data_IF_816473637666
#
_entry.id   IF_816473637666
#
_cell.length_a   1.000
_cell.length_b   1.000
_cell.length_c   1.000
_cell.angle_alpha   90.00
_cell.angle_beta   90.00
_cell.angle_gamma   90.00
#
_symmetry.space_group_name_H-M   'P 1'
#
loop_
_entity.id
_entity.type
_entity.pdbx_description
1 polymer ?
#
# COMPACT_ATOMS: atom_id res chain seq x y z
N UNK A 1 -8.22 -13.43 -6.40
CA UNK A 1 -9.28 -13.00 -6.06
C UNK A 1 -10.82 -12.99 -5.52
N UNK A 2 -11.35 -12.39 -4.08
CA UNK A 2 -12.77 -12.85 -3.38
C UNK A 2 -13.83 -12.16 -4.16
N UNK A 3 -14.74 -12.56 -4.89
CA UNK A 3 -15.69 -12.30 -4.65
C UNK A 3 -16.79 -11.84 -3.54
N UNK A 4 -17.00 -10.16 -4.11
CA UNK A 4 -17.68 -9.52 -2.83
C UNK A 4 -19.26 -9.94 -2.74
N UNK A 5 -19.87 -10.41 -3.27
CA UNK A 5 -21.37 -10.62 -3.15
C UNK A 5 -22.14 -9.48 -3.95
N UNK A 6 -21.38 -8.59 -4.88
CA UNK A 6 -21.99 -7.63 -5.64
C UNK A 6 -21.78 -7.69 -7.08
N UNK A 7 -22.80 -7.80 -7.97
CA UNK A 7 -23.18 -8.51 -9.37
C UNK A 7 -24.16 -7.66 -9.54
N UNK A 8 -24.64 -7.03 -10.85
CA UNK A 8 -25.67 -6.53 -11.63
C UNK A 8 -25.29 -7.08 -13.38
N UNK A 9 -26.59 -7.23 -13.64
CA UNK A 9 -26.98 -7.57 -15.21
C UNK A 9 -27.89 -6.19 -15.49
N UNK A 10 -27.61 -5.67 -17.06
CA UNK A 10 -27.69 -4.53 -17.25
C UNK A 10 -28.28 -4.78 -19.00
N UNK A 11 -29.48 -4.36 -19.48
CA UNK A 11 -30.03 -4.72 -21.18
C UNK A 11 -28.89 -3.87 -21.52
N UNK A 12 -28.32 -4.31 -23.18
CA UNK A 12 -27.72 -3.52 -23.80
C UNK A 12 -28.87 -3.23 -24.77
N UNK A 13 -30.29 -3.70 -24.47
CA UNK A 13 -30.98 -3.11 -26.03
C UNK A 13 -32.29 -3.21 -25.03
N UNK A 14 -33.28 -2.71 -25.61
CA UNK A 14 -34.49 -2.77 -25.09
C UNK A 14 -34.90 -4.52 -24.54
N UNK A 15 -36.01 -4.79 -23.57
CA UNK A 15 -36.10 -5.58 -22.71
C UNK A 15 -37.64 -5.49 -23.49
N UNK A 16 -38.80 -6.58 -24.15
CA UNK A 16 -39.88 -6.22 -24.37
C UNK A 16 -41.00 -7.38 -23.98
N UNK A 17 -42.00 -7.18 -23.63
CA UNK A 17 -43.18 -7.77 -23.50
C UNK A 17 -44.60 -7.71 -23.84
N UNK A 18 -44.58 -8.46 -24.48
CA UNK A 18 -46.22 -8.31 -25.39
C UNK A 18 -46.15 -6.74 -26.25
N UNK A 19 -44.42 -6.86 -26.88
CA UNK A 19 -44.14 -5.79 -27.64
C UNK A 19 -44.45 -4.20 -26.78
N UNK A 20 -44.52 -4.02 -25.23
CA UNK A 20 -44.13 -3.20 -24.72
C UNK A 20 -42.65 -3.30 -24.04
N UNK A 21 -42.25 -2.01 -24.01
CA UNK A 21 -41.13 -2.12 -23.12
C UNK A 21 -40.89 -2.08 -21.33
N UNK A 22 -40.18 -3.70 -20.89
CA UNK A 22 -40.44 -3.68 -19.58
C UNK A 22 -39.13 -3.49 -19.38
N UNK A 23 -38.15 -2.94 -19.91
CA UNK A 23 -36.67 -2.40 -19.55
C UNK A 23 -36.29 -1.61 -20.35
N UNK A 24 -35.82 -0.77 -20.38
CA UNK A 24 -34.90 -0.03 -21.79
C UNK A 24 -33.26 0.25 -21.59
N UNK A 25 -33.04 -0.42 -22.72
CA UNK A 25 -31.32 0.09 -22.98
C UNK A 25 -30.85 0.94 -21.76
N UNK A 26 -29.77 -0.07 -21.19
CA UNK A 26 -29.45 0.85 -20.01
C UNK A 26 -29.69 0.23 -18.66
N UNK A 27 -30.73 0.10 -18.67
CA UNK A 27 -31.54 -0.38 -17.34
C UNK A 27 -31.00 -1.42 -16.81
N UNK A 28 -30.27 -1.42 -15.32
CA UNK A 28 -30.57 -2.66 -14.47
C UNK A 28 -31.36 -3.76 -14.54
N UNK A 29 -31.47 -4.99 -15.03
CA UNK A 29 -32.21 -5.65 -14.71
C UNK A 29 -32.62 -7.16 -13.92
N UNK A 30 -30.78 -7.03 -13.51
CA UNK A 30 -30.58 -7.90 -12.16
C UNK A 30 -29.62 -7.72 -11.15
N UNK A 31 -29.58 -8.26 -10.34
CA UNK A 31 -28.32 -8.44 -9.74
C UNK A 31 -28.32 -8.30 -7.82
N UNK A 32 -27.10 -7.65 -6.84
CA UNK A 32 -27.56 -7.58 -6.01
C UNK A 32 -28.46 -6.70 -5.18
N UNK A 33 -29.23 -6.61 -4.44
CA UNK A 33 -31.02 -6.04 -3.67
C UNK A 33 -31.41 -5.40 -5.02
N UNK A 34 -31.59 -5.85 -6.09
CA UNK A 34 -32.24 -5.52 -7.20
C UNK A 34 -33.47 -5.85 -7.12
N UNK A 35 -35.12 -5.03 -6.71
CA UNK A 35 -36.04 -5.61 -6.72
C UNK A 35 -36.28 -5.94 -8.09
N UNK A 36 -36.63 -7.28 -7.96
CA UNK A 36 -37.17 -7.46 -9.60
C UNK A 36 -38.64 -7.63 -10.06
N UNK A 37 -39.18 -7.21 -9.22
CA UNK A 37 -41.04 -7.17 -8.94
C UNK A 37 -41.04 -6.58 -10.27
N UNK A 38 -40.62 -5.29 -10.68
CA UNK A 38 -41.29 -4.75 -12.07
C UNK A 38 -41.51 -5.63 -13.33
N UNK A 39 -40.25 -6.42 -13.02
CA UNK A 39 -40.12 -7.25 -14.34
C UNK A 39 -40.75 -8.85 -14.31
N UNK A 40 -41.51 -8.89 -13.36
CA UNK A 40 -42.25 -10.08 -12.68
C UNK A 40 -41.87 -11.18 -12.07
N UNK A 41 -40.25 -10.92 -11.78
CA UNK A 41 -39.91 -12.27 -11.41
C UNK A 41 -38.10 -11.85 -12.08
N UNK A 42 -36.94 -12.86 -11.26
CA UNK A 42 -35.69 -12.22 -11.64
C UNK A 42 -35.67 -13.06 -12.87
N UNK A 43 -34.86 -12.35 -14.12
CA UNK A 43 -34.45 -12.44 -14.84
C UNK A 43 -32.75 -13.20 -15.44
N UNK A 44 -32.02 -13.23 -13.88
CA UNK A 44 -30.90 -13.87 -13.83
C UNK A 44 -30.62 -14.45 -12.40
N UNK A 45 -29.97 -15.52 -12.19
CA UNK A 45 -29.62 -15.26 -10.95
C UNK A 45 -28.01 -15.56 -11.17
N UNK A 46 -27.04 -15.58 -9.55
CA UNK A 46 -25.46 -15.94 -9.53
C UNK A 46 -25.46 -17.03 -8.58
N UNK A 47 -24.28 -17.97 -9.35
CA UNK A 47 -23.44 -18.96 -7.87
C UNK A 47 -22.60 -18.60 -8.09
N UNK A 48 -21.75 -19.14 -7.13
CA UNK A 48 -20.52 -18.91 -6.45
C UNK A 48 -19.93 -20.40 -6.04
N UNK A 49 -19.10 -20.79 -6.56
CA UNK A 49 -18.03 -22.12 -6.23
C UNK A 49 -16.72 -21.99 -6.54
N UNK A 50 -16.08 -23.17 -5.65
CA UNK A 50 -14.97 -23.05 -6.37
C UNK A 50 -14.95 -25.13 -7.18
N UNK A 51 -14.29 -24.24 -8.68
CA UNK A 51 -14.04 -25.07 -9.38
C UNK A 51 -12.28 -25.56 -9.11
N UNK A 52 -11.80 -26.60 -9.31
CA UNK A 52 -10.79 -27.21 -9.56
C UNK A 52 -9.71 -26.57 -8.90
N UNK A 53 -9.94 -25.89 -7.56
CA UNK A 53 -8.79 -24.61 -7.10
C UNK A 53 -9.06 -23.18 -7.49
N UNK A 54 -10.08 -23.08 -8.41
CA UNK A 54 -10.37 -21.93 -8.77
C UNK A 54 -12.05 -21.32 -8.37
N UNK A 55 -12.22 -19.92 -8.00
CA UNK A 55 -12.94 -18.75 -7.54
C UNK A 55 -13.92 -18.85 -8.85
N UNK A 56 -15.26 -19.53 -9.11
CA UNK A 56 -15.85 -19.47 -10.23
C UNK A 56 -17.15 -18.84 -9.77
N UNK A 57 -17.47 -17.47 -10.75
CA UNK A 57 -18.83 -17.03 -10.51
C UNK A 57 -20.12 -17.47 -11.85
N UNK A 58 -20.88 -17.70 -11.67
CA UNK A 58 -21.92 -18.02 -12.58
C UNK A 58 -23.04 -17.27 -12.39
N UNK A 59 -23.46 -16.60 -14.00
CA UNK A 59 -24.75 -15.85 -13.92
C UNK A 59 -25.43 -16.41 -14.90
N UNK A 60 -26.58 -16.71 -14.05
CA UNK A 60 -27.64 -17.85 -15.35
C UNK A 60 -28.90 -17.03 -15.87
N UNK A 61 -29.19 -16.79 -17.08
CA UNK A 61 -30.30 -16.57 -17.01
C UNK A 61 -31.74 -17.40 -16.85
N UNK A 62 -32.73 -16.78 -16.41
CA UNK A 62 -34.06 -18.04 -16.01
C UNK A 62 -34.48 -18.18 -16.85
N UNK A 63 -35.55 -18.84 -16.89
CA UNK A 63 -36.56 -19.63 -17.91
C UNK A 63 -37.68 -18.38 -18.61
N UNK A 64 -37.91 -17.25 -17.46
CA UNK A 64 -38.36 -16.00 -17.66
C UNK A 64 -37.76 -15.05 -18.41
N UNK A 65 -36.64 -15.07 -18.40
CA UNK A 65 -35.53 -14.04 -19.43
C UNK A 65 -35.46 -15.04 -20.84
N UNK A 66 -35.49 -16.42 -20.63
CA UNK A 66 -35.62 -17.11 -22.18
C UNK A 66 -37.04 -16.82 -22.59
N UNK A 67 -38.06 -16.70 -21.75
CA UNK A 67 -39.32 -16.94 -22.53
C UNK A 67 -39.69 -15.44 -22.95
N UNK A 68 -38.86 -14.60 -22.05
CA UNK A 68 -39.29 -12.77 -23.06
C UNK A 68 -38.46 -12.73 -24.60
N UNK A 69 -37.18 -13.49 -24.24
CA UNK A 69 -36.65 -13.36 -25.66
C UNK A 69 -36.76 -14.00 -26.77
N UNK A 70 -37.62 -15.16 -26.49
CA UNK A 70 -38.28 -16.17 -27.12
C UNK A 70 -39.43 -15.74 -27.88
N UNK A 71 -40.07 -14.70 -26.98
CA UNK A 71 -41.37 -14.17 -27.80
C UNK A 71 -41.33 -13.04 -28.61
N UNK A 72 -39.97 -12.31 -28.48
CA UNK A 72 -39.60 -11.41 -28.88
C UNK A 72 -39.02 -11.41 -30.01
N UNK A 73 -39.34 -10.94 -31.66
CA UNK A 73 -38.33 -10.60 -32.64
C UNK A 73 -36.98 -10.08 -32.42
N UNK A 74 -37.13 -9.10 -31.46
CA UNK A 74 -35.93 -8.23 -31.12
C UNK A 74 -34.77 -8.81 -30.58
N UNK A 75 -33.45 -8.35 -31.16
CA UNK A 75 -32.45 -8.86 -30.65
C UNK A 75 -32.09 -8.43 -29.08
N UNK A 76 -32.19 -9.27 -28.30
CA UNK A 76 -31.97 -8.92 -26.89
C UNK A 76 -30.76 -9.40 -26.35
N UNK A 77 -30.27 -8.25 -25.47
CA UNK A 77 -28.32 -8.66 -25.10
C UNK A 77 -28.66 -7.88 -23.71
N UNK A 78 -27.51 -8.47 -22.91
CA UNK A 78 -27.06 -7.80 -21.58
C UNK A 78 -25.80 -7.73 -20.93
N UNK A 79 -25.11 -7.23 -20.16
CA UNK A 79 -23.67 -7.20 -19.76
C UNK A 79 -23.97 -7.37 -18.45
N UNK A 80 -23.43 -8.35 -18.30
CA UNK A 80 -22.77 -8.46 -16.49
C UNK A 80 -21.47 -7.91 -15.87
N UNK A 81 -21.86 -7.25 -14.64
CA UNK A 81 -20.77 -7.05 -13.77
C UNK A 81 -20.30 -7.75 -11.80
N UNK A 82 -19.28 -8.28 -11.89
CA UNK A 82 -19.04 -8.56 -10.54
C UNK A 82 -18.23 -7.65 -10.30
N UNK A 83 -18.44 -7.83 -8.70
CA UNK A 83 -17.11 -7.13 -8.01
C UNK A 83 -16.59 -7.83 -7.32
N UNK A 84 -15.05 -8.29 -7.17
CA UNK A 84 -14.13 -8.68 -6.45
C UNK A 84 -12.97 -7.69 -5.96
N UNK A 85 -12.81 -8.50 -4.61
CA UNK A 85 -11.89 -7.52 -3.96
C UNK A 85 -10.04 -8.59 -4.42
N UNK A 86 -9.38 -8.11 -4.52
CA UNK A 86 -7.99 -8.48 -4.85
C UNK A 86 -7.19 -8.47 -3.02
N UNK A 87 -6.71 -10.05 -3.34
CA UNK A 87 -5.93 -10.25 -2.19
C UNK A 87 -5.07 -10.36 -1.88
N UNK A 88 -4.09 -10.32 -2.99
CA UNK A 88 -2.76 -9.93 -3.00
C UNK A 88 -2.16 -9.06 -4.41
N UNK A 89 -0.94 -8.62 -3.82
CA UNK A 89 -0.14 -7.97 -4.62
C UNK A 89 0.41 -9.12 -5.83
N UNK A 90 0.15 -8.31 -7.37
CA UNK A 90 0.90 -8.82 -8.49
C UNK A 90 0.77 -8.01 -9.20
N UNK A 91 1.52 -8.58 -10.43
CA UNK A 91 2.80 -7.55 -11.48
C UNK A 91 1.10 -7.58 -12.85
N UNK A 92 0.39 -9.34 -12.63
CA UNK A 92 0.03 -9.15 -13.90
C UNK A 92 -1.33 -10.77 -13.40
N UNK A 93 -2.63 -10.13 -13.49
CA UNK A 93 -3.80 -11.16 -12.80
C UNK A 93 -4.51 -11.05 -14.16
N UNK A 94 -4.93 -12.48 -14.73
CA UNK A 94 -5.90 -12.53 -16.09
C UNK A 94 -6.88 -12.73 -15.29
N UNK A 95 -8.06 -12.40 -16.39
CA UNK A 95 -9.26 -12.33 -16.69
C UNK A 95 -9.85 -12.64 -17.93
N UNK A 96 -10.54 -13.78 -17.83
CA UNK A 96 -11.19 -14.50 -19.01
C UNK A 96 -12.70 -14.52 -19.03
N UNK A 97 -14.13 -14.40 -19.59
CA UNK A 97 -15.04 -15.28 -19.64
C UNK A 97 -15.52 -16.30 -20.28
N UNK A 98 -16.35 -17.30 -20.16
CA UNK A 98 -16.52 -17.96 -20.42
C UNK A 98 -18.07 -18.57 -21.04
N UNK A 99 -18.70 -17.61 -22.07
CA UNK A 99 -20.39 -17.86 -22.44
C UNK A 99 -20.56 -18.84 -22.71
N UNK A 100 -21.86 -19.34 -22.48
CA UNK A 100 -22.35 -21.25 -22.88
C UNK A 100 -23.77 -20.27 -23.26
N UNK A 101 -24.29 -21.03 -24.66
CA UNK A 101 -25.33 -20.54 -25.66
C UNK A 101 -25.48 -21.38 -26.29
N UNK A 102 -27.10 -21.92 -26.59
CA UNK A 102 -27.07 -23.19 -27.29
C UNK A 102 -25.99 -24.25 -27.60
N UNK A 103 -25.55 -25.29 -26.74
CA UNK A 103 -24.63 -25.74 -27.06
C UNK A 103 -23.17 -24.71 -27.57
N UNK A 104 -22.92 -24.24 -27.69
CA UNK A 104 -21.86 -23.42 -28.08
C UNK A 104 -21.01 -22.61 -26.74
N UNK A 105 -19.96 -22.75 -26.84
CA UNK A 105 -18.89 -22.19 -26.28
C UNK A 105 -18.20 -21.12 -26.78
N UNK A 106 -18.28 -19.72 -26.07
CA UNK A 106 -18.00 -18.90 -26.35
C UNK A 106 -16.78 -18.15 -25.18
N UNK A 107 -15.37 -18.25 -25.57
CA UNK A 107 -14.46 -17.72 -24.87
C UNK A 107 -14.12 -15.72 -24.94
N UNK A 108 -14.21 -14.61 -24.32
CA UNK A 108 -13.97 -13.35 -24.23
C UNK A 108 -12.04 -13.77 -24.50
N UNK A 109 -11.43 -12.47 -24.77
CA UNK A 109 -10.02 -12.26 -24.93
C UNK A 109 -9.68 -12.17 -23.13
N UNK A 110 -8.83 -12.31 -23.12
CA UNK A 110 -8.03 -12.39 -22.21
C UNK A 110 -7.81 -10.73 -21.82
N UNK A 111 -7.80 -10.28 -20.45
CA UNK A 111 -7.52 -9.09 -19.95
C UNK A 111 -7.14 -9.36 -19.01
N UNK A 112 -5.94 -8.42 -18.50
CA UNK A 112 -5.11 -8.75 -17.16
C UNK A 112 -5.03 -6.88 -16.47
N UNK A 113 -4.97 -7.36 -15.33
CA UNK A 113 -5.05 -6.20 -14.01
C UNK A 113 -3.64 -5.97 -13.21
N UNK A 114 -3.16 -5.02 -13.16
CA UNK A 114 -1.79 -5.24 -11.85
C UNK A 114 -2.86 -4.47 -10.46
N UNK A 115 -1.77 -5.16 -9.48
CA UNK A 115 -2.23 -4.53 -7.73
C UNK A 115 -0.67 -4.09 -7.48
N UNK A 116 0.07 -3.00 -7.96
CA UNK A 116 1.10 -2.22 -7.48
C UNK A 116 1.37 -2.84 -5.83
N UNK A 117 2.83 -3.27 -5.28
CA UNK A 117 3.05 -3.01 -3.57
C UNK A 117 3.14 -1.41 -3.62
N UNK A 118 2.39 -1.06 -2.65
CA UNK A 118 2.19 0.56 -2.31
C UNK A 118 2.16 0.25 -0.96
N UNK A 119 3.17 -1.04 -0.45
CA UNK A 119 3.41 -1.04 1.17
C UNK A 119 4.15 -0.17 2.10
N UNK A 120 3.52 0.82 3.20
CA UNK A 120 3.66 1.58 3.67
C UNK A 120 5.04 1.76 4.53
N UNK A 121 6.01 2.43 4.27
CA UNK A 121 6.95 2.56 5.26
C UNK A 121 7.95 3.95 5.59
N UNK A 122 8.16 4.02 7.04
CA UNK A 122 9.22 5.15 7.34
C UNK A 122 10.44 4.68 7.51
N UNK A 123 11.21 5.80 7.51
CA UNK A 123 12.74 5.33 8.05
C UNK A 123 13.23 6.28 8.83
N UNK A 124 14.31 6.49 9.57
CA UNK A 124 15.28 7.34 10.34
C UNK A 124 16.81 7.15 10.34
N UNK A 125 17.24 8.21 9.89
CA UNK A 125 18.55 8.07 9.90
C UNK A 125 19.32 9.52 10.84
N UNK A 126 19.81 8.91 11.53
CA UNK A 126 21.19 10.02 12.79
C UNK A 126 22.13 10.29 12.51
N UNK A 127 22.52 11.48 12.74
CA UNK A 127 23.85 11.72 12.75
C UNK A 127 24.15 13.00 12.79
N UNK A 128 26.08 13.37 13.18
CA UNK A 128 26.10 14.32 13.99
C UNK A 128 26.16 15.60 12.72
N UNK A 129 25.48 16.60 13.25
CA UNK A 129 25.91 18.02 12.69
C UNK A 129 27.15 18.41 11.61
N UNK A 130 28.09 18.14 12.86
CA UNK A 130 29.44 18.84 12.64
C UNK A 130 29.88 18.42 11.57
N UNK A 131 29.65 16.92 11.36
CA UNK A 131 30.20 15.84 10.36
C UNK A 131 29.50 16.01 8.88
N UNK A 132 28.31 16.20 9.04
CA UNK A 132 27.16 16.28 8.01
C UNK A 132 26.88 14.74 6.97
N UNK A 133 25.92 14.34 6.77
CA UNK A 133 25.72 13.75 5.95
C UNK A 133 26.63 13.60 5.08
N UNK A 134 27.00 12.22 4.25
CA UNK A 134 26.90 10.54 5.15
C UNK A 134 27.85 10.38 6.46
N UNK A 135 28.92 11.49 6.80
CA UNK A 135 29.98 11.13 7.52
C UNK A 135 29.93 11.62 8.63
N UNK A 136 28.87 11.79 9.79
CA UNK A 136 28.13 12.26 10.90
C UNK A 136 26.89 10.87 11.05
N UNK A 137 27.01 10.34 10.08
CA UNK A 137 26.35 8.46 10.44
C UNK A 137 27.28 7.93 10.87
N UNK A 138 27.33 7.32 12.20
CA UNK A 138 27.95 6.86 13.49
C UNK A 138 27.41 5.31 14.00
N UNK A 139 26.55 4.11 13.10
CA UNK A 139 26.25 3.27 13.49
C UNK A 139 27.08 2.35 13.63
N UNK A 140 28.54 2.39 13.92
CA UNK A 140 29.48 1.29 14.03
C UNK A 140 30.20 2.28 14.98
N UNK A 141 30.17 1.68 16.05
CA UNK A 141 31.28 2.29 17.77
C UNK A 141 32.59 2.24 16.83
N UNK A 142 33.06 1.59 16.64
CA UNK A 142 34.53 2.13 15.34
C UNK A 142 34.87 3.20 15.05
N UNK A 143 33.57 4.10 14.38
CA UNK A 143 33.42 5.56 13.68
C UNK A 143 32.95 6.44 14.56
N UNK A 144 32.87 5.86 15.92
CA UNK A 144 32.46 6.73 17.24
C UNK A 144 33.00 8.12 17.12
N UNK A 145 32.00 9.47 17.01
CA UNK A 145 32.88 10.74 17.08
C UNK A 145 33.42 10.82 19.16
N UNK A 146 34.40 11.61 18.58
CA UNK A 146 35.11 12.34 20.08
C UNK A 146 34.29 13.04 19.77
N UNK A 147 33.49 13.37 21.10
CA UNK A 147 32.75 14.36 21.80
C UNK A 147 33.46 15.41 22.53
N UNK A 148 34.05 16.81 23.02
CA UNK A 148 34.17 17.83 23.39
C UNK A 148 33.45 18.55 23.90
N UNK A 149 32.02 18.44 23.50
CA UNK A 149 31.15 19.19 24.46
C UNK A 149 29.72 19.07 23.68
N UNK A 150 28.61 20.06 24.58
CA UNK A 150 27.33 19.48 23.29
C UNK A 150 27.69 19.23 21.86
N UNK A 151 26.80 18.28 21.28
CA UNK A 151 26.63 17.85 20.21
C UNK A 151 25.59 18.04 19.31
N UNK A 152 25.82 18.93 18.20
CA UNK A 152 24.30 19.50 17.70
C UNK A 152 23.16 17.38 16.81
N UNK A 153 23.20 16.35 17.37
CA UNK A 153 22.41 15.55 16.51
C UNK A 153 21.33 16.24 15.23
N UNK A 154 21.27 15.12 14.44
CA UNK A 154 19.91 15.15 13.20
C UNK A 154 19.38 14.29 13.25
N UNK A 155 17.81 14.13 13.11
CA UNK A 155 17.51 12.71 12.59
C UNK A 155 16.52 13.31 11.36
N UNK A 156 17.07 12.71 10.49
CA UNK A 156 16.36 13.15 9.07
C UNK A 156 14.93 11.29 8.88
N UNK A 157 14.00 11.46 9.11
CA UNK A 157 12.86 10.90 8.55
C UNK A 157 12.86 11.21 7.55
N UNK A 158 12.53 9.70 6.76
CA UNK A 158 11.95 9.85 5.70
C UNK A 158 10.84 8.50 4.75
N UNK A 159 9.89 9.27 4.30
CA UNK A 159 8.45 7.97 3.86
C UNK A 159 9.22 7.24 2.47
N UNK A 160 9.90 6.14 3.23
CA UNK A 160 10.43 5.10 2.19
C UNK A 160 9.36 3.96 2.03
N UNK A 161 7.87 4.66 1.93
CA UNK A 161 6.78 3.90 1.31
C UNK A 161 6.77 3.53 -0.58
N UNK A 162 6.61 2.40 -0.40
CA UNK A 162 6.47 1.97 -2.31
C UNK A 162 5.27 1.94 -2.84
N UNK A 163 5.81 2.92 -4.27
CA UNK A 163 5.05 3.47 -5.12
C UNK A 163 4.70 2.65 -6.01
N UNK A 164 2.90 2.68 -6.67
CA UNK A 164 2.78 2.22 -8.02
C UNK A 164 3.95 2.79 -9.06
N UNK A 165 4.26 2.09 -9.58
CA UNK A 165 5.30 2.72 -10.67
C UNK A 165 4.73 3.48 -11.75
N UNK A 166 3.63 3.63 -11.66
CA UNK A 166 3.13 4.00 -13.43
C UNK A 166 2.14 5.95 -12.60
N UNK A 167 1.32 5.51 -11.67
CA UNK A 167 0.91 6.83 -11.20
C UNK A 167 2.00 7.49 -9.98
N UNK A 168 2.63 6.75 -9.34
CA UNK A 168 3.91 7.45 -8.38
C UNK A 168 2.98 7.50 -6.89
N UNK A 169 1.75 7.01 -7.20
CA UNK A 169 1.29 7.10 -6.12
C UNK A 169 1.77 6.23 -4.66
N UNK A 170 1.61 6.20 -3.35
CA UNK A 170 1.60 5.49 -2.24
C UNK A 170 1.48 6.34 -1.06
N UNK A 171 1.61 5.60 0.25
CA UNK A 171 1.25 5.88 1.74
C UNK A 171 2.25 7.31 1.49
N UNK A 172 1.41 7.87 2.62
CA UNK A 172 1.65 9.85 2.91
C UNK A 172 1.54 9.27 4.79
N UNK A 173 2.68 10.54 5.00
CA UNK A 173 2.52 10.71 6.35
C UNK A 173 2.33 12.50 6.50
N UNK A 174 1.37 12.25 7.94
CA UNK A 174 1.31 13.87 8.27
C UNK A 174 2.70 14.05 9.57
N UNK A 175 3.59 14.78 9.30
CA UNK A 175 4.50 14.94 10.30
C UNK A 175 4.25 14.85 11.73
N UNK A 176 3.16 15.84 11.72
CA UNK A 176 2.41 15.46 13.29
C UNK A 176 2.50 14.18 14.06
N UNK A 177 1.61 13.34 13.12
CA UNK A 177 1.22 11.71 13.89
C UNK A 177 2.65 10.96 13.45
N UNK A 178 3.70 11.62 13.26
CA UNK A 178 5.18 10.71 13.52
C UNK A 178 5.44 10.62 14.87
N UNK A 179 6.11 9.89 15.80
CA UNK A 179 6.52 10.17 16.85
C UNK A 179 7.85 9.65 16.99
N UNK A 180 8.75 10.32 17.24
CA UNK A 180 10.63 10.19 17.35
C UNK A 180 10.82 9.61 18.20
N UNK A 181 11.54 9.01 18.57
CA UNK A 181 11.84 8.52 20.13
C UNK A 181 13.18 8.16 20.41
N UNK A 182 14.09 8.50 21.11
CA UNK A 182 15.61 8.60 21.03
C UNK A 182 15.89 8.35 22.58
N UNK A 183 16.64 7.27 22.32
CA UNK A 183 17.12 6.80 23.93
C UNK A 183 18.74 6.15 24.30
N UNK A 184 19.75 6.64 25.12
CA UNK A 184 20.44 6.28 25.54
C UNK A 184 20.41 4.68 26.02
N UNK A 185 21.67 3.52 24.86
CA UNK A 185 21.84 2.51 25.33
C UNK A 185 22.96 1.86 25.64
N UNK A 186 24.19 2.58 25.35
CA UNK A 186 25.05 2.34 25.93
C UNK A 186 25.34 3.33 26.45
N UNK A 187 26.29 3.87 28.10
CA UNK A 187 26.81 4.97 28.82
C UNK A 187 26.03 5.70 29.36
N UNK A 188 26.50 7.31 28.77
CA UNK A 188 26.08 8.38 29.46
C UNK A 188 25.48 9.56 28.55
N UNK A 189 24.68 10.73 28.86
CA UNK A 189 24.25 11.69 27.96
C UNK A 189 22.91 11.25 27.42
N UNK A 190 22.28 12.75 26.70
CA UNK A 190 21.27 12.13 25.90
C UNK A 190 20.80 13.02 25.38
N UNK A 191 20.53 13.11 24.09
CA UNK A 191 19.79 14.16 23.12
C UNK A 191 18.56 14.60 23.54
N UNK A 192 18.56 15.78 23.77
CA UNK A 192 17.57 17.13 24.32
C UNK A 192 17.21 17.98 23.50
N UNK A 193 16.25 19.09 24.09
CA UNK A 193 16.23 20.27 23.12
C UNK A 193 15.52 19.94 21.55
N UNK A 194 14.71 18.82 21.60
CA UNK A 194 14.36 18.42 20.18
C UNK A 194 13.83 19.92 20.02
N UNK A 195 13.88 20.15 18.36
CA UNK A 195 13.34 21.54 17.61
C UNK A 195 13.36 20.71 16.27
N UNK A 196 11.76 20.72 16.21
CA UNK A 196 11.22 20.39 15.24
C UNK A 196 10.90 21.47 13.89
N UNK A 197 10.91 21.43 12.79
CA UNK A 197 10.90 22.64 12.11
C UNK A 197 9.40 23.06 12.13
N UNK A 198 9.48 24.28 11.70
CA UNK A 198 8.46 25.55 11.72
C UNK A 198 6.87 24.55 11.05
N UNK A 199 6.83 23.82 10.25
CA UNK A 199 5.55 23.46 9.12
C UNK A 199 5.50 22.07 9.98
N UNK A 200 6.11 21.14 10.39
CA UNK A 200 5.91 20.39 11.32
C UNK A 200 4.47 19.77 11.56
N UNK A 201 3.53 20.85 11.82
CA UNK A 201 2.10 20.42 12.59
C UNK A 201 1.23 20.04 11.12
N UNK A 202 1.62 20.75 9.79
CA UNK A 202 1.21 21.19 8.41
C UNK A 202 1.70 20.30 7.35
N UNK A 203 2.88 19.67 7.60
CA UNK A 203 3.62 18.82 6.06
C UNK A 203 3.07 17.45 6.20
N UNK A 204 2.49 16.87 4.92
CA UNK A 204 2.65 15.54 4.86
C UNK A 204 3.68 15.17 3.75
N UNK A 205 4.18 14.31 4.05
CA UNK A 205 5.72 13.46 3.37
C UNK A 205 5.24 12.35 2.90
N UNK A 206 5.55 13.03 1.57
CA UNK A 206 5.11 12.09 0.17
C UNK A 206 6.21 10.80 -0.01
N UNK A 207 6.39 9.72 -0.55
CA UNK A 207 6.95 8.67 -0.53
C UNK A 207 8.16 9.63 -1.47
N UNK A 208 9.54 8.94 -0.55
CA UNK A 208 10.69 10.11 -1.18
C UNK A 208 11.42 11.14 -0.38
N UNK A 209 10.18 11.68 -0.03
CA UNK A 209 10.46 13.52 0.70
C UNK A 209 11.12 12.81 1.98
N UNK A 210 11.59 13.78 3.01
CA UNK A 210 12.45 13.59 3.91
C UNK A 210 12.07 15.12 4.71
N UNK A 211 12.13 15.26 6.12
CA UNK A 211 12.13 16.29 7.36
C UNK A 211 13.32 15.94 8.19
N UNK A 212 13.82 16.59 8.32
CA UNK A 212 14.52 17.08 9.72
C UNK A 212 14.25 17.48 10.97
N UNK A 213 14.74 16.54 12.48
CA UNK A 213 14.51 16.86 13.41
C UNK A 213 15.70 17.23 13.61
N UNK A 214 16.61 17.92 14.94
CA UNK A 214 17.85 18.41 15.19
C UNK A 214 17.23 18.25 16.87
N UNK A 215 18.66 17.87 17.94
CA UNK A 215 18.32 18.00 18.94
C UNK A 215 19.63 18.01 19.23
N UNK A 216 19.84 18.29 20.26
CA UNK A 216 21.61 18.45 21.11
C UNK A 216 21.59 17.18 22.11
N UNK A 217 23.18 16.34 21.92
CA UNK A 217 23.44 15.87 23.17
C UNK A 217 24.16 16.20 23.89
N UNK A 218 24.00 15.78 25.19
CA UNK A 218 24.61 16.72 26.51
C UNK A 218 24.57 15.45 27.17
N UNK A 219 25.94 15.71 28.08
CA UNK A 219 26.33 15.05 29.44
C UNK A 219 26.96 13.65 28.89
N UNK A 220 28.03 13.43 28.17
CA UNK A 220 28.52 12.62 27.59
C UNK A 220 30.03 12.39 28.70
N UNK A 221 30.44 11.51 29.27
CA UNK A 221 31.42 11.40 30.35
C UNK A 221 32.35 10.49 29.45
N UNK A 222 32.01 9.59 29.02
CA UNK A 222 33.06 8.27 28.58
C UNK A 222 32.44 8.14 27.29
N UNK A 223 32.18 6.39 27.23
CA UNK A 223 31.33 6.14 25.75
C UNK A 223 29.85 6.51 25.53
N UNK A 224 28.95 6.80 24.40
CA UNK A 224 27.70 7.06 24.30
C UNK A 224 27.30 6.28 23.42
N UNK A 225 26.32 5.41 23.38
CA UNK A 225 25.16 4.99 22.02
C UNK A 225 24.17 5.22 22.70
N UNK A 226 23.20 5.97 21.45
CA UNK A 226 22.06 6.71 21.59
C UNK A 226 21.16 5.69 20.50
N UNK A 227 20.32 5.08 19.83
CA UNK A 227 19.28 4.77 19.09
C UNK A 227 17.73 5.10 18.94
N UNK A 228 17.51 5.77 17.90
CA UNK A 228 16.51 5.98 17.29
C UNK A 228 15.53 5.73 16.51
N UNK A 229 14.73 5.78 16.89
CA UNK A 229 13.32 5.36 16.18
C UNK A 229 11.83 5.83 15.63
N UNK A 230 11.47 5.71 14.68
CA UNK A 230 10.18 6.68 14.61
C UNK A 230 8.57 5.56 13.91
N UNK A 231 7.66 6.13 14.83
CA UNK A 231 6.66 5.57 14.22
C UNK A 231 5.52 6.32 13.99
N UNK A 232 5.10 5.58 12.59
CA UNK A 232 3.81 7.04 12.07
C UNK A 232 2.93 6.07 11.47
N UNK A 233 1.46 7.01 11.72
CA UNK A 233 0.31 6.67 10.79
C UNK A 233 0.25 6.74 9.77
N UNK A 234 0.38 5.65 8.45
CA UNK A 234 0.38 6.11 7.32
C UNK A 234 -1.60 6.82 6.86
N UNK A 235 -1.26 6.97 5.98
CA UNK A 235 -2.66 7.36 5.33
C UNK A 235 -2.34 6.98 3.59
N UNK A 236 -2.90 6.26 3.68
CA UNK A 236 -3.52 5.70 1.98
C UNK A 236 -4.50 5.90 1.21
N UNK A 237 -4.83 6.14 -0.24
CA UNK A 237 -5.96 6.13 -0.44
C UNK A 237 -7.59 5.63 0.28
N UNK A 238 -8.81 6.15 0.29
CA UNK A 238 -9.36 5.04 0.77
C UNK A 238 -9.89 4.03 -0.16
N UNK A 239 -9.92 3.35 0.45
CA UNK A 239 -10.99 2.03 -0.50
C UNK A 239 -12.02 2.64 -0.90
N UNK A 240 -12.30 2.00 -2.32
CA UNK A 240 -13.62 2.15 -2.79
C UNK A 240 -14.78 1.49 -1.93
N UNK A 241 -15.53 1.76 -1.08
CA UNK A 241 -16.81 0.84 -0.71
C UNK A 241 -17.57 -0.10 -1.15
N UNK A 242 -16.86 -1.65 -1.02
CA UNK A 242 -17.01 -2.75 -1.52
C UNK A 242 -18.41 -3.47 -1.41
N UNK A 243 -19.10 -2.66 -0.68
CA UNK A 243 -20.37 -3.29 -0.06
C UNK A 243 -21.19 -2.16 -0.53
N UNK A 244 -20.95 -1.31 -1.35
CA UNK A 244 -21.95 -0.36 -2.27
C UNK A 244 -23.13 -1.07 -3.06
N UNK A 245 -24.08 -1.48 -3.61
CA UNK A 245 -24.62 -2.02 -4.39
C UNK A 245 -24.29 -1.51 -5.72
N UNK A 246 -24.28 -2.45 -7.11
CA UNK A 246 -24.45 -1.52 -8.37
C UNK A 246 -25.35 -0.36 -8.26
N UNK A 247 -25.35 1.04 -8.53
CA UNK A 247 -26.32 1.84 -9.07
C UNK A 247 -27.16 1.03 -9.52
N UNK A 248 -28.55 2.08 -9.78
CA UNK A 248 -30.00 1.45 -10.70
C UNK A 248 -29.73 2.56 -11.77
N UNK A 249 -28.97 2.92 -11.83
CA UNK A 249 -28.66 4.04 -12.94
C UNK A 249 -28.55 3.42 -14.15
N UNK A 250 -28.33 4.22 -15.22
CA UNK A 250 -28.38 3.72 -16.86
C UNK A 250 -26.78 3.62 -16.52
N UNK A 251 -26.05 2.52 -17.32
CA UNK A 251 -24.59 1.75 -17.85
C UNK A 251 -25.11 2.96 -19.30
N UNK A 252 -25.09 4.17 -20.03
CA UNK A 252 -25.02 4.47 -20.96
C UNK A 252 -24.29 4.52 -21.87
N UNK A 253 -22.87 4.13 -21.58
CA UNK A 253 -21.46 3.83 -21.62
C UNK A 253 -21.34 2.58 -22.91
N UNK A 254 -21.10 2.91 -24.39
CA UNK A 254 -21.01 2.06 -25.31
C UNK A 254 -18.89 1.60 -24.83
N UNK A 255 -18.57 2.01 -24.28
CA UNK A 255 -17.03 2.33 -23.60
C UNK A 255 -16.75 0.55 -22.51
N UNK A 256 -17.61 0.57 -21.90
CA UNK A 256 -17.70 -0.52 -21.40
C UNK A 256 -17.42 0.03 -20.02
N UNK A 257 -17.69 1.19 -19.35
CA UNK A 257 -17.21 1.88 -18.26
C UNK A 257 -18.02 1.47 -17.44
N UNK A 258 -17.58 0.91 -15.83
CA UNK A 258 -18.38 0.67 -14.63
C UNK A 258 -19.02 1.47 -14.14
N UNK A 259 -20.52 1.18 -14.38
CA UNK A 259 -21.11 1.69 -13.40
C UNK A 259 -20.38 2.48 -11.78
N UNK A 260 -19.95 4.00 -11.51
CA UNK A 260 -19.96 4.14 -10.52
C UNK A 260 -20.66 4.16 -9.03
N UNK A 261 -19.94 3.18 -8.28
CA UNK A 261 -20.87 3.03 -6.80
C UNK A 261 -21.11 4.15 -6.55
N UNK A 262 -21.89 3.95 -5.99
CA UNK A 262 -22.33 5.26 -4.76
C UNK A 262 -21.46 5.34 -3.81
N UNK A 263 -21.04 6.62 -3.26
CA UNK A 263 -20.02 7.31 -2.15
C UNK A 263 -20.83 7.17 -1.01
N UNK A 264 -20.61 6.08 -0.32
CA UNK A 264 -21.18 6.53 1.20
C UNK A 264 -20.65 7.36 2.21
N UNK A 265 -21.21 8.14 2.84
CA UNK A 265 -20.62 9.48 4.06
C UNK A 265 -19.29 8.88 4.51
N UNK A 266 -18.78 10.03 4.31
CA UNK A 266 -17.01 10.34 5.06
C UNK A 266 -17.41 9.52 6.46
N UNK A 267 -16.15 8.16 6.81
CA UNK A 267 -16.01 8.20 8.03
C UNK A 267 -15.14 8.98 8.91
N UNK A 268 -15.40 9.26 10.35
CA UNK A 268 -14.29 10.76 11.10
C UNK A 268 -12.87 10.47 10.61
N UNK A 269 -12.18 9.22 9.97
CA UNK A 269 -11.12 8.78 9.73
C UNK A 269 -10.35 9.20 7.98
N UNK A 270 -11.07 9.93 7.99
CA UNK A 270 -10.82 10.27 6.29
C UNK A 270 -9.82 12.00 6.30
N UNK A 271 -8.70 11.97 5.69
CA UNK A 271 -8.15 13.16 5.65
C UNK A 271 -8.34 13.42 4.38
N UNK A 272 -8.72 14.50 3.65
CA UNK A 272 -8.19 15.54 2.34
C UNK A 272 -6.78 15.78 2.28
N UNK A 273 -6.26 15.37 0.91
CA UNK A 273 -5.02 15.83 0.98
C UNK A 273 -5.03 15.93 -1.01
N UNK A 274 -4.72 17.62 -0.86
CA UNK A 274 -4.43 17.72 -2.66
C UNK A 274 -5.91 17.35 -3.00
N UNK A 275 -7.08 17.49 -2.50
CA UNK A 275 -8.45 16.93 -2.77
C UNK A 275 -8.47 15.70 -3.28
N UNK A 276 -8.10 15.06 -2.45
CA UNK A 276 -7.91 13.04 -2.22
C UNK A 276 -8.05 12.99 -0.96
N UNK A 277 -8.97 11.77 -0.83
CA UNK A 277 -9.82 11.44 0.12
C UNK A 277 -8.63 10.39 0.80
N UNK A 278 -8.10 10.10 1.93
CA UNK A 278 -7.32 9.28 2.46
C UNK A 278 -7.30 9.08 4.08
N UNK A 279 -7.36 7.35 4.06
CA UNK A 279 -7.69 6.49 5.57
C UNK A 279 -6.58 6.28 5.75
N UNK A 280 -6.83 6.35 7.39
CA UNK A 280 -5.51 6.21 8.30
C UNK A 280 -5.21 4.10 8.21
N UNK A 281 -4.14 3.94 8.05
CA UNK A 281 -4.10 2.28 8.34
C UNK A 281 -3.23 2.06 9.47
N UNK A 282 -2.47 0.74 9.38
CA UNK A 282 -2.08 0.42 10.76
C UNK A 282 -1.15 1.21 10.57
N UNK A 283 -0.38 1.32 12.38
CA UNK A 283 1.08 1.85 12.38
C UNK A 283 2.25 1.34 12.00
N UNK A 284 3.48 1.59 11.18
CA UNK A 284 4.39 1.23 10.67
C UNK A 284 5.31 1.97 12.25
N UNK A 285 6.33 1.15 12.11
CA UNK A 285 8.02 1.36 12.84
C UNK A 285 8.64 1.31 12.09
N UNK A 286 10.01 2.40 12.05
CA UNK A 286 10.90 2.40 11.25
C UNK A 286 12.36 1.17 12.02
N UNK A 287 13.08 0.84 11.30
CA UNK A 287 14.07 0.03 11.82
C UNK A 287 14.72 1.24 12.68
N UNK A 288 15.69 0.42 13.78
CA UNK A 288 16.11 1.76 14.64
C UNK A 288 17.77 1.96 14.25
N UNK A 289 18.02 2.89 14.42
CA UNK A 289 19.32 3.88 13.64
C UNK A 289 19.83 4.11 15.22
N UNK A 290 21.52 3.52 14.78
CA UNK A 290 22.23 3.97 16.29
C UNK A 290 23.41 4.92 16.02
N UNK A 291 23.51 6.10 16.94
CA UNK A 291 24.54 7.05 16.75
C UNK A 291 25.59 6.64 18.02
N UNK A 292 27.11 6.72 17.76
CA UNK A 292 27.99 6.28 18.93
C UNK A 292 29.07 7.29 18.92
N UNK A 293 29.00 8.07 20.27
CA UNK A 293 30.13 9.05 20.96
C UNK A 293 31.05 8.53 21.53
N UNK A 294 32.45 9.35 21.94
CA UNK A 294 33.14 8.97 23.11
C UNK A 294 33.65 10.23 23.37
N UNK A 295 33.94 10.60 24.65
CA UNK A 295 34.54 11.60 25.22
C UNK A 295 36.34 10.97 25.66
N UNK A 296 37.37 11.76 25.43
CA UNK A 296 38.54 11.20 25.71
C UNK A 296 38.61 11.89 27.09
N UNK A 297 39.15 11.15 28.06
CA UNK A 297 39.34 11.45 29.20
C UNK A 297 41.09 12.09 29.47
N UNK A 298 41.25 12.95 30.20
CA UNK A 298 43.10 12.95 30.32
C UNK A 298 43.61 11.57 30.94
N UNK A 299 43.24 10.41 31.17
CA UNK A 299 43.80 9.55 31.70
C UNK A 299 44.19 8.82 30.60
N UNK A 300 43.77 8.92 29.36
CA UNK A 300 43.94 7.51 28.28
C UNK A 300 45.07 8.50 27.15
N UNK A 301 45.66 9.63 27.66
CA UNK A 301 46.45 10.36 26.63
C UNK A 301 47.73 9.12 26.58
N UNK A 302 48.15 8.16 27.45
CA UNK A 302 48.61 6.88 27.15
C UNK A 302 48.64 6.06 27.43
N UNK A 303 47.67 5.01 27.04
CA UNK A 303 47.50 3.69 27.46
C UNK A 303 46.40 3.31 26.03
N UNK A 304 46.83 2.28 25.41
CA UNK A 304 46.39 2.06 23.84
C UNK A 304 44.79 1.86 23.52
N UNK A 305 44.95 1.95 22.55
CA UNK A 305 43.19 2.05 21.60
C UNK A 305 42.44 0.38 22.07
N UNK A 306 43.30 -0.03 22.44
CA UNK A 306 42.80 -2.33 21.87
C UNK A 306 41.89 -2.31 22.91
N UNK A 307 41.16 -1.64 24.45
CA UNK A 307 40.48 -2.46 24.89
C UNK A 307 39.34 -2.06 25.11
N UNK A 308 38.54 -0.60 24.44
CA UNK A 308 37.12 -0.50 23.76
C UNK A 308 36.03 -1.66 23.12
N UNK A 309 37.08 -2.35 22.30
CA UNK A 309 36.52 -2.93 21.05
C UNK A 309 35.72 -5.14 22.12
N UNK A 310 35.66 -5.15 23.04
CA UNK A 310 35.56 -6.12 24.24
C UNK A 310 33.88 -5.88 24.49
N UNK A 311 33.69 -5.06 24.79
CA UNK A 311 32.18 -5.00 25.58
C UNK A 311 30.65 -4.93 24.64
N UNK A 312 31.08 -4.12 23.37
CA UNK A 312 30.01 -4.36 22.53
C UNK A 312 29.32 -5.57 21.61
N UNK A 313 30.53 -6.86 22.29
CA UNK A 313 30.01 -7.98 21.34
C UNK A 313 28.49 -8.90 22.16
N UNK A 314 28.32 -8.33 22.93
CA UNK A 314 27.17 -9.30 23.93
C UNK A 314 25.72 -8.97 23.87
N UNK A 315 25.39 -8.14 23.23
CA UNK A 315 24.26 -7.48 22.69
C UNK A 315 23.77 -7.74 21.41
N UNK A 316 24.95 -8.41 20.35
CA UNK A 316 24.37 -8.00 18.69
C UNK A 316 23.60 -9.33 18.06
N UNK A 317 23.64 -10.30 19.05
CA UNK A 317 23.06 -11.35 18.44
C UNK A 317 22.08 -11.64 18.16
N UNK A 318 20.59 -10.84 18.33
CA UNK A 318 19.38 -10.56 17.48
C UNK A 318 19.42 -9.58 16.34
N UNK A 319 19.98 -8.89 16.11
CA UNK A 319 19.63 -7.93 14.99
C UNK A 319 20.70 -8.06 13.86
N UNK A 320 21.81 -8.85 13.79
CA UNK A 320 22.65 -8.86 12.45
C UNK A 320 22.16 -9.77 11.18
N UNK A 321 21.09 -10.78 11.89
CA UNK A 321 20.72 -12.02 11.05
C UNK A 321 19.63 -10.84 9.64
N UNK A 322 18.88 -10.21 9.95
CA UNK A 322 17.69 -9.69 8.79
C UNK A 322 18.90 -8.26 8.03
N UNK A 323 19.45 -7.89 8.55
CA UNK A 323 20.59 -6.77 7.31
C UNK A 323 21.40 -7.43 6.73
N UNK A 324 22.15 -9.03 7.09
CA UNK A 324 22.72 -9.91 5.64
C UNK A 324 22.11 -10.85 4.75
N UNK A 325 20.98 -10.50 4.63
CA UNK A 325 19.53 -11.30 3.90
C UNK A 325 19.27 -10.07 2.82
N UNK A 326 18.89 -8.58 2.66
CA UNK A 326 19.31 -7.67 2.14
C UNK A 326 19.84 -7.36 1.27
N UNK A 327 21.20 -6.81 1.95
CA UNK A 327 22.59 -7.33 0.92
C UNK A 327 22.64 -8.13 0.00
N UNK A 328 22.83 -9.70 0.25
CA UNK A 328 22.74 -10.56 -0.61
C UNK A 328 22.27 -10.85 -2.14
N UNK A 329 20.75 -9.60 -1.66
CA UNK A 329 20.10 -9.60 -3.07
C UNK A 329 20.51 -9.10 -4.21
N UNK A 330 21.18 -7.98 -3.92
CA UNK A 330 21.61 -6.96 -4.80
C UNK A 330 22.75 -7.50 -5.89
N UNK A 331 23.56 -8.44 -5.24
CA UNK A 331 24.92 -9.50 -5.77
C UNK A 331 24.79 -9.98 -6.95
N UNK A 332 23.66 -10.28 -7.43
CA UNK A 332 23.25 -11.20 -8.37
C UNK A 332 22.90 -11.27 -9.87
N UNK A 333 23.25 -9.86 -10.64
CA UNK A 333 22.63 -9.88 -11.80
C UNK A 333 23.76 -11.00 -12.67
N UNK A 334 22.20 -11.93 -13.41
CA UNK A 334 23.60 -12.88 -14.54
C UNK A 334 24.59 -12.00 -15.19
N UNK A 335 25.66 -12.04 -15.72
CA UNK A 335 26.25 -11.66 -16.96
C UNK A 335 26.02 -12.39 -18.32
N UNK A 336 25.46 -11.64 -19.24
CA UNK A 336 25.15 -11.92 -20.49
C UNK A 336 26.33 -12.48 -21.08
N UNK A 337 26.15 -13.97 -21.49
CA UNK A 337 27.19 -14.68 -22.36
C UNK A 337 26.73 -14.58 -23.69
N UNK A 338 27.84 -13.76 -24.22
CA UNK A 338 27.49 -14.14 -26.15
C UNK A 338 28.12 -15.17 -26.31
N UNK A 339 27.89 -15.80 -27.06
CA UNK A 339 28.18 -17.02 -27.84
C UNK A 339 28.20 -17.04 -29.03
N UNK A 340 28.60 -16.78 -29.78
CA UNK A 340 28.85 -17.07 -31.38
C UNK A 340 28.55 -18.15 -31.96
N UNK A 341 28.03 -18.28 -33.08
CA UNK A 341 28.83 -19.58 -33.87
C UNK A 341 28.22 -21.24 -33.94
N UNK A 342 27.57 -21.79 -34.78
CA UNK A 342 27.47 -21.88 -36.30
C UNK A 342 26.04 -22.64 -36.57
#
# INVERSE_FOLDING_TARGET
DEYTGQWAVYATRDLLSGGEALASKGDRIAGSGFDSSKLGGDLFTLSAATVDGRNVVTIEATDRYRALVSDDSHEAGWRAYIQCKRLAVTDRHENQFTEHYNDKTLESNVVWTRTPDMTPSIDVQKWDRKSGWPNGDRDNSKDALTVSGDTEIVFTITNTSKTDPDTKQGAVFRTKDIKLEDSTIVGDGEVVDLKYPADWDTKVLKPGESIEVTGTLKGVTKTHTDRAKVTGTPLTECPVDTSAPFGDGTSDDESGSKPEAETKSKSDDVVTIDGKDYCSDTKVESATDDWNGYRRTLAQTGAGIALIALAAVVVLGGGAALMAVSRRRKAKAPADTEGSEE
#
